data_IF_698672391489
#
_entry.id   IF_698672391489
#
_cell.length_a   1.000
_cell.length_b   1.000
_cell.length_c   1.000
_cell.angle_alpha   90.00
_cell.angle_beta   90.00
_cell.angle_gamma   90.00
#
_symmetry.space_group_name_H-M   'P 1'
#
loop_
_entity.id
_entity.type
_entity.pdbx_description
1 polymer ?
#
# COMPACT_ATOMS: atom_id res chain seq x y z
N UNK A 1 -1.24 2.02 -32.08
CA UNK A 1 -2.59 1.49 -31.19
C UNK A 1 -3.07 2.35 -30.74
N UNK A 2 -4.08 2.15 -30.58
CA UNK A 2 -5.08 3.34 -29.44
C UNK A 2 -4.83 2.64 -28.42
N UNK A 3 -5.25 3.73 -27.28
CA UNK A 3 -5.22 3.12 -25.44
C UNK A 3 -6.32 1.90 -25.56
N UNK A 4 -7.23 2.56 -26.38
CA UNK A 4 -8.71 1.23 -26.37
C UNK A 4 -8.03 0.14 -26.90
N UNK A 5 -7.54 -0.26 -27.90
CA UNK A 5 -6.47 -1.15 -28.64
C UNK A 5 -5.59 -1.99 -27.24
N UNK A 6 -4.89 -1.27 -26.47
CA UNK A 6 -3.93 -1.78 -25.53
C UNK A 6 -4.90 -2.33 -24.61
N UNK A 7 -6.24 -1.60 -23.80
CA UNK A 7 -6.19 -2.18 -23.15
C UNK A 7 -7.05 -3.43 -23.48
N UNK A 8 -8.10 -3.60 -24.65
CA UNK A 8 -8.67 -4.85 -25.03
C UNK A 8 -7.50 -5.69 -25.29
N UNK A 9 -6.31 -5.79 -25.70
CA UNK A 9 -5.06 -6.57 -26.21
C UNK A 9 -4.91 -7.19 -24.52
N UNK A 10 -4.77 -6.10 -23.35
CA UNK A 10 -4.46 -6.67 -22.09
C UNK A 10 -5.62 -7.69 -21.56
N UNK A 11 -7.11 -7.12 -21.92
CA UNK A 11 -7.76 -7.89 -21.29
C UNK A 11 -8.07 -9.39 -22.04
N UNK A 12 -7.97 -9.45 -23.20
CA UNK A 12 -7.79 -10.70 -24.49
C UNK A 12 -6.65 -11.12 -23.96
N UNK A 13 -5.67 -11.23 -23.78
CA UNK A 13 -4.48 -12.10 -23.47
C UNK A 13 -4.06 -11.86 -21.87
N UNK A 14 -4.65 -11.33 -20.64
CA UNK A 14 -4.69 -11.26 -19.50
C UNK A 14 -5.71 -12.48 -19.81
N UNK A 15 -5.52 -14.07 -19.59
CA UNK A 15 -5.87 -15.37 -19.68
C UNK A 15 -6.79 -15.34 -18.32
N UNK A 16 -7.67 -16.11 -18.50
CA UNK A 16 -8.73 -15.78 -17.45
C UNK A 16 -8.57 -15.42 -16.03
N UNK A 17 -9.04 -13.96 -15.89
CA UNK A 17 -9.31 -12.83 -14.90
C UNK A 17 -9.91 -13.96 -14.20
N UNK A 18 -9.66 -14.50 -13.26
CA UNK A 18 -10.39 -14.91 -11.48
C UNK A 18 -10.07 -16.53 -11.30
N UNK A 19 -8.95 -17.14 -11.61
CA UNK A 19 -8.62 -17.96 -10.44
C UNK A 19 -8.09 -17.76 -9.00
N UNK A 20 -8.92 -17.69 -8.25
CA UNK A 20 -8.67 -17.26 -6.89
C UNK A 20 -7.21 -17.79 -6.21
N UNK A 21 -6.08 -16.43 -6.54
CA UNK A 21 -4.34 -16.51 -6.04
C UNK A 21 -4.47 -16.42 -4.38
N UNK A 22 -3.26 -17.22 -4.04
CA UNK A 22 -2.82 -16.62 -2.71
C UNK A 22 -2.21 -15.64 -3.06
N UNK A 23 -2.02 -14.61 -2.10
CA UNK A 23 -1.15 -13.42 -2.40
C UNK A 23 -0.59 -12.64 -1.16
N UNK A 24 0.30 -11.76 -1.00
CA UNK A 24 0.67 -11.39 -0.09
C UNK A 24 0.61 -9.69 -0.69
N UNK A 25 0.56 -8.23 -0.10
CA UNK A 25 0.73 -7.31 -0.70
C UNK A 25 1.02 -6.31 -0.18
N UNK A 26 1.64 -5.25 -0.18
CA UNK A 26 1.74 -3.78 0.68
C UNK A 26 2.24 -2.94 -0.25
N UNK A 27 2.09 -1.42 0.33
CA UNK A 27 2.24 -0.43 -0.75
C UNK A 27 3.07 0.58 0.38
N UNK A 28 3.86 1.40 -0.65
CA UNK A 28 4.13 3.26 0.09
C UNK A 28 3.40 4.14 -0.53
N UNK A 29 3.42 5.10 -0.40
CA UNK A 29 2.75 6.22 -0.47
C UNK A 29 4.42 7.21 -0.52
N UNK A 30 4.64 7.97 -2.13
CA UNK A 30 5.19 8.79 -1.98
C UNK A 30 5.15 10.27 -2.47
N UNK A 31 5.77 11.20 -1.61
CA UNK A 31 5.07 12.72 -1.40
C UNK A 31 6.51 13.62 -1.92
N UNK A 32 6.21 15.11 -1.99
CA UNK A 32 7.65 15.43 -1.88
C UNK A 32 8.85 15.11 -0.94
N UNK A 33 8.19 14.85 0.23
CA UNK A 33 8.86 14.82 1.56
C UNK A 33 9.73 13.40 1.22
N UNK A 34 9.60 11.95 0.67
CA UNK A 34 10.22 10.75 0.41
C UNK A 34 10.38 10.25 -0.72
N UNK A 35 10.50 11.25 -1.54
CA UNK A 35 11.06 11.06 -2.75
C UNK A 35 12.15 9.84 -2.58
N UNK A 36 11.79 8.38 -3.21
CA UNK A 36 13.17 7.50 -3.36
C UNK A 36 14.20 8.26 -4.07
N UNK A 37 15.51 8.22 -3.41
CA UNK A 37 16.55 8.96 -3.75
C UNK A 37 17.61 7.70 -4.88
N UNK A 38 18.20 8.18 -6.31
CA UNK A 38 18.98 6.99 -7.03
C UNK A 38 19.62 5.76 -6.00
N UNK A 39 20.57 6.09 -5.15
CA UNK A 39 20.72 4.84 -4.49
C UNK A 39 19.64 3.87 -3.56
N UNK A 40 18.55 4.75 -3.56
CA UNK A 40 17.08 3.62 -2.83
C UNK A 40 16.52 2.90 -4.01
N UNK A 41 16.32 3.82 -5.05
CA UNK A 41 15.98 3.07 -6.51
C UNK A 41 16.73 1.67 -7.15
N UNK A 42 18.40 2.29 -6.88
CA UNK A 42 19.53 1.20 -7.34
C UNK A 42 19.41 0.07 -6.78
N UNK A 43 18.95 0.28 -5.46
CA UNK A 43 19.33 -1.05 -4.27
C UNK A 43 17.45 -1.64 -4.55
N UNK A 44 16.67 -0.98 -4.83
CA UNK A 44 15.47 -1.28 -4.76
C UNK A 44 15.44 -2.35 -6.10
N UNK A 45 15.83 -2.05 -7.25
CA UNK A 45 16.18 -2.72 -8.61
C UNK A 45 17.07 -3.86 -8.54
N UNK A 46 18.14 -3.63 -8.11
CA UNK A 46 18.93 -4.66 -7.28
C UNK A 46 18.24 -5.84 -6.56
N UNK A 47 17.48 -5.34 -5.22
CA UNK A 47 16.71 -6.50 -4.85
C UNK A 47 16.23 -7.72 -5.91
N UNK A 48 15.22 -6.85 -6.35
CA UNK A 48 14.19 -7.31 -7.24
C UNK A 48 14.63 -8.18 -8.38
N UNK A 49 15.62 -8.27 -9.13
CA UNK A 49 16.18 -8.77 -10.05
C UNK A 49 16.82 -9.82 -9.79
N UNK A 50 17.55 -9.77 -8.22
CA UNK A 50 18.35 -11.14 -7.94
C UNK A 50 18.09 -11.77 -6.98
N UNK A 51 17.08 -11.50 -6.02
CA UNK A 51 16.15 -12.15 -4.61
C UNK A 51 15.23 -13.30 -5.46
N UNK A 52 15.54 -14.55 -5.23
CA UNK A 52 13.86 -15.70 -5.01
C UNK A 52 12.84 -14.81 -4.21
N UNK A 53 12.19 -14.59 -4.90
CA UNK A 53 10.87 -14.25 -4.50
C UNK A 53 10.17 -15.00 -4.16
N UNK A 54 10.36 -16.41 -4.34
CA UNK A 54 9.28 -17.32 -3.49
C UNK A 54 7.99 -17.18 -3.79
N UNK A 55 7.80 -16.80 -5.02
CA UNK A 55 6.23 -16.80 -5.61
C UNK A 55 5.88 -16.68 -6.75
N UNK A 56 4.80 -17.45 -7.63
CA UNK A 56 5.04 -17.49 -9.49
C UNK A 56 5.09 -16.63 -9.68
N UNK A 57 4.50 -15.55 -9.42
CA UNK A 57 4.54 -14.02 -9.91
C UNK A 57 4.19 -13.03 -9.08
N UNK A 58 5.32 -11.80 -9.39
CA UNK A 58 5.23 -10.87 -8.98
C UNK A 58 5.27 -9.18 -9.53
N UNK A 59 4.49 -8.44 -8.85
CA UNK A 59 4.42 -7.26 -9.21
C UNK A 59 4.91 -5.88 -8.76
N UNK A 60 4.92 -4.69 -9.22
CA UNK A 60 5.01 -3.60 -8.59
C UNK A 60 4.25 -2.41 -8.90
N UNK A 61 3.20 -1.90 -9.08
CA UNK A 61 1.79 -1.06 -9.33
C UNK A 61 2.14 0.24 -9.07
N UNK A 62 2.70 0.91 -9.71
CA UNK A 62 2.70 2.64 -10.02
C UNK A 62 1.32 3.39 -10.14
N UNK A 63 0.34 3.48 -9.20
CA UNK A 63 -0.99 4.60 -9.24
C UNK A 63 -0.05 6.12 -8.88
N UNK A 64 -0.16 6.77 -9.80
CA UNK A 64 0.29 8.20 -10.31
C UNK A 64 -1.27 9.16 -9.39
N UNK A 65 -0.78 9.61 -8.57
CA UNK A 65 -1.78 10.91 -7.91
C UNK A 65 -1.59 12.07 -8.23
N UNK A 66 -1.99 13.66 -7.66
CA UNK A 66 -2.40 14.23 -7.84
C UNK A 66 -3.26 15.05 -8.28
N UNK A 67 -2.95 16.33 -9.43
CA UNK A 67 -4.14 16.93 -10.16
C UNK A 67 -5.69 17.02 -8.99
N UNK A 68 -6.71 16.77 -9.45
CA UNK A 68 -8.04 16.98 -8.65
C UNK A 68 -7.85 16.38 -7.18
N UNK A 69 -6.78 15.22 -7.09
CA UNK A 69 -6.81 14.48 -5.53
C UNK A 69 -6.31 15.45 -4.75
N UNK A 70 -5.44 16.22 -5.05
CA UNK A 70 -4.63 17.59 -4.03
C UNK A 70 -5.09 19.15 -4.32
N UNK A 71 -6.36 18.92 -5.00
CA UNK A 71 -7.48 20.21 -4.54
C UNK A 71 -8.14 20.43 -3.48
N UNK A 72 -8.65 18.94 -2.62
CA UNK A 72 -8.96 18.86 -1.55
C UNK A 72 -8.53 18.55 -0.38
N UNK A 73 -8.54 19.60 0.20
CA UNK A 73 -8.46 19.34 1.96
C UNK A 73 -7.20 18.14 2.26
N UNK A 74 -6.51 17.99 3.12
CA UNK A 74 -6.50 16.64 3.62
C UNK A 74 -7.41 16.10 4.60
N UNK A 75 -8.06 17.16 5.48
CA UNK A 75 -9.00 17.09 7.00
C UNK A 75 -10.18 16.99 6.19
N UNK A 76 -10.90 17.28 4.76
CA UNK A 76 -12.04 17.28 4.27
C UNK A 76 -12.39 15.49 4.58
N UNK A 77 -11.73 14.78 4.50
CA UNK A 77 -12.71 13.42 4.33
C UNK A 77 -11.55 12.60 5.15
N UNK A 78 -11.85 11.07 5.52
CA UNK A 78 -10.96 10.16 5.90
C UNK A 78 -9.20 10.10 5.27
N UNK A 79 -9.35 9.87 3.82
CA UNK A 79 -8.11 9.45 3.21
C UNK A 79 -7.25 11.22 2.93
N UNK A 80 -6.16 11.35 4.03
CA UNK A 80 -5.41 12.46 4.17
C UNK A 80 -4.33 12.89 3.03
N UNK A 81 -4.03 11.43 2.54
CA UNK A 81 -2.75 11.53 1.65
C UNK A 81 -3.05 12.59 -0.06
N UNK A 82 -3.25 13.99 0.57
CA UNK A 82 -3.32 14.90 -0.63
C UNK A 82 -2.40 15.67 -1.27
N UNK A 83 -1.38 15.08 -0.83
CA UNK A 83 0.18 15.22 -1.24
C UNK A 83 0.94 14.35 -2.01
N UNK A 84 0.54 13.00 -1.87
CA UNK A 84 1.24 12.33 -2.64
C UNK A 84 1.34 12.43 -4.37
N UNK A 85 2.25 11.90 -4.76
CA UNK A 85 2.55 11.71 -5.91
C UNK A 85 2.63 10.26 -7.03
N UNK A 86 2.83 9.44 -5.83
CA UNK A 86 2.04 8.38 -6.31
C UNK A 86 2.21 7.23 -5.05
N UNK A 87 1.41 6.29 -5.24
CA UNK A 87 1.29 5.13 -4.81
C UNK A 87 1.88 3.82 -5.50
N UNK A 88 2.88 3.26 -4.70
CA UNK A 88 3.36 1.56 -5.48
C UNK A 88 2.87 0.96 -4.47
N UNK A 89 2.29 -0.01 -5.15
CA UNK A 89 1.72 -1.46 -4.91
C UNK A 89 2.39 -2.46 -4.81
N UNK A 90 2.79 -3.18 -4.55
CA UNK A 90 3.69 -4.40 -4.52
C UNK A 90 2.87 -5.72 -4.00
N UNK A 91 2.37 -6.37 -5.32
CA UNK A 91 2.28 -7.94 -4.83
C UNK A 91 2.80 -8.70 -5.55
N UNK A 92 2.69 -10.22 -4.66
CA UNK A 92 2.97 -11.60 -5.32
C UNK A 92 2.35 -12.64 -4.72
N UNK A 93 1.84 -13.13 -5.90
CA UNK A 93 1.28 -14.42 -5.69
C UNK A 93 1.58 -15.88 -6.11
N UNK A 94 0.57 -16.79 -5.26
CA UNK A 94 1.64 -18.15 -5.07
C UNK A 94 1.00 -19.22 -5.08
N UNK A 95 1.00 -20.40 -5.56
CA UNK A 95 0.03 -21.17 -5.92
C UNK A 95 -0.99 -21.87 -4.48
N UNK A 96 -0.56 -21.29 -3.60
CA UNK A 96 -0.71 -22.09 -1.97
C UNK A 96 -0.39 -20.25 -1.52
N UNK A 97 -0.74 -20.97 0.24
CA UNK A 97 -0.61 -20.19 0.74
C UNK A 97 0.90 -19.42 0.89
N UNK A 98 1.07 -17.93 1.30
CA UNK A 98 2.34 -17.29 0.55
C UNK A 98 3.01 -17.50 1.65
N UNK A 99 4.52 -18.18 1.26
CA UNK A 99 5.42 -18.46 2.02
C UNK A 99 6.04 -17.12 3.35
N UNK A 100 6.93 -17.66 3.93
CA UNK A 100 7.49 -16.51 4.83
C UNK A 100 8.86 -15.69 3.73
N UNK A 101 8.99 -16.64 2.87
CA UNK A 101 10.27 -15.98 1.81
C UNK A 101 9.49 -15.27 1.18
N UNK A 102 8.10 -15.10 0.48
CA UNK A 102 7.39 -14.37 -0.31
C UNK A 102 7.26 -12.85 0.42
N UNK A 103 6.58 -13.32 1.87
CA UNK A 103 6.32 -12.08 2.55
C UNK A 103 7.37 -10.91 2.77
N UNK A 104 8.87 -11.72 3.03
CA UNK A 104 9.96 -10.88 3.40
C UNK A 104 10.65 -10.44 1.73
N UNK A 105 10.41 -10.72 0.70
CA UNK A 105 10.55 -10.76 -0.65
C UNK A 105 10.03 -9.40 -1.17
N UNK A 106 8.55 -9.70 -0.65
CA UNK A 106 8.06 -7.62 -0.72
C UNK A 106 8.09 -6.95 0.14
N UNK A 107 8.36 -7.17 1.54
CA UNK A 107 8.51 -6.36 2.62
C UNK A 107 10.05 -5.40 2.26
N UNK A 108 11.10 -6.16 2.11
CA UNK A 108 12.46 -6.13 1.53
C UNK A 108 12.53 -4.95 0.64
N UNK A 109 11.53 -5.73 -0.68
CA UNK A 109 11.82 -4.49 -1.70
C UNK A 109 10.70 -3.43 -1.70
N UNK A 110 9.83 -2.81 -0.80
CA UNK A 110 9.22 -1.92 0.12
C UNK A 110 9.77 -0.72 0.59
N UNK A 111 10.75 -1.53 1.92
CA UNK A 111 12.02 -1.04 2.60
C UNK A 111 12.94 -0.77 1.84
N UNK A 112 13.30 -1.16 0.76
CA UNK A 112 14.99 -0.81 0.22
C UNK A 112 14.40 0.54 -0.68
N UNK A 113 13.09 0.63 -1.35
CA UNK A 113 12.60 1.64 -2.06
C UNK A 113 12.18 3.24 -0.83
N UNK A 114 11.91 2.63 -0.05
CA UNK A 114 11.23 3.72 0.94
C UNK A 114 13.06 3.63 2.00
N UNK A 115 13.80 3.89 1.23
CA UNK A 115 15.47 3.49 2.15
C UNK A 115 15.66 3.14 3.77
N UNK A 116 15.27 2.10 3.91
CA UNK A 116 15.04 1.65 5.29
C UNK A 116 14.18 2.73 6.11
N UNK A 117 14.07 3.89 5.83
CA UNK A 117 13.07 4.20 6.61
C UNK A 117 11.70 4.22 6.64
N UNK A 118 10.91 3.41 6.99
CA UNK A 118 9.50 2.94 6.81
C UNK A 118 8.32 4.36 7.57
N UNK A 119 8.90 4.83 8.20
CA UNK A 119 8.24 5.98 9.08
C UNK A 119 7.97 7.17 8.82
N UNK A 120 8.68 7.37 7.46
CA UNK A 120 8.65 8.41 6.86
C UNK A 120 7.62 8.51 5.62
N UNK A 121 6.88 6.78 5.52
CA UNK A 121 6.40 6.24 4.06
C UNK A 121 4.95 6.43 4.99
N UNK A 122 3.85 7.10 3.90
CA UNK A 122 2.33 6.76 4.10
C UNK A 122 1.98 4.99 3.45
N UNK A 123 0.66 5.29 3.69
CA UNK A 123 0.04 3.53 3.16
C UNK A 123 -1.44 4.00 2.83
N UNK A 124 -1.86 3.09 1.92
CA UNK A 124 -3.40 3.65 1.48
C UNK A 124 -4.12 1.89 2.40
N UNK A 125 -5.31 2.25 3.21
CA UNK A 125 -6.10 1.58 3.61
C UNK A 125 -6.48 0.28 2.85
N UNK A 126 -6.57 0.65 2.10
CA UNK A 126 -6.96 0.06 0.47
C UNK A 126 -6.22 -1.41 0.77
N UNK A 127 -4.73 -1.25 0.85
CA UNK A 127 -4.14 -2.13 0.47
C UNK A 127 -3.49 -2.83 1.78
N UNK A 128 -4.20 -3.00 2.90
CA UNK A 128 -3.69 -3.39 4.32
C UNK A 128 -2.93 -4.28 4.56
N UNK A 129 -1.19 -3.82 4.57
CA UNK A 129 -0.31 -4.85 5.35
C UNK A 129 -0.20 -4.94 7.00
N UNK A 130 -0.24 -6.25 7.53
CA UNK A 130 -0.08 -6.55 8.84
C UNK A 130 1.75 -6.31 9.11
N UNK A 131 2.31 -6.13 8.25
CA UNK A 131 3.88 -5.64 8.42
C UNK A 131 4.02 -4.18 8.92
N UNK A 132 2.58 -3.05 8.59
CA UNK A 132 2.80 -1.73 9.66
C UNK A 132 2.20 -1.90 11.33
N UNK A 133 2.16 -2.95 11.21
CA UNK A 133 1.70 -3.40 12.97
C UNK A 133 1.38 -2.51 13.76
N UNK A 134 1.77 -1.60 14.93
CA UNK A 134 1.22 -1.22 15.30
C UNK A 134 0.80 0.77 14.91
N UNK A 135 1.90 0.73 14.42
CA UNK A 135 1.82 2.54 13.40
C UNK A 135 0.79 2.32 12.09
N UNK A 136 0.08 1.14 11.63
CA UNK A 136 -0.88 1.26 10.75
C UNK A 136 -1.59 1.94 10.44
N UNK A 137 -2.62 2.61 11.51
CA UNK A 137 -3.65 3.35 11.98
C UNK A 137 -3.07 4.82 11.29
N UNK A 138 -1.67 4.93 11.90
CA UNK A 138 -0.92 6.46 11.88
C UNK A 138 -0.44 6.23 9.79
N UNK A 139 -0.31 5.37 10.09
CA UNK A 139 0.17 5.34 8.00
C UNK A 139 -0.96 6.00 7.49
N UNK A 140 -2.22 5.05 7.40
CA UNK A 140 -3.35 5.22 6.89
C UNK A 140 -4.22 7.00 6.87
N UNK A 141 -4.13 7.14 8.28
CA UNK A 141 -4.63 7.90 8.63
C UNK A 141 -4.11 9.74 8.75
N UNK A 142 -2.87 9.51 9.32
CA UNK A 142 -2.36 10.36 9.86
C UNK A 142 -3.06 11.23 10.51
N UNK A 143 -2.79 12.74 10.49
CA UNK A 143 -3.58 13.90 10.99
C UNK A 143 -4.97 13.51 10.97
N UNK A 144 -6.19 12.62 10.76
CA UNK A 144 -7.08 12.30 11.29
C UNK A 144 -7.41 11.55 11.29
N UNK A 145 -6.74 11.03 12.54
CA UNK A 145 -6.73 9.57 13.25
C UNK A 145 -7.35 10.00 14.76
N UNK A 146 -7.23 11.10 15.07
CA UNK A 146 -7.82 11.70 16.17
C UNK A 146 -9.55 12.03 15.95
N UNK A 147 -9.57 12.40 14.56
CA UNK A 147 -10.93 12.81 14.32
C UNK A 147 -11.65 11.34 14.21
N UNK A 148 -11.29 10.57 13.70
CA UNK A 148 -11.33 9.17 13.48
C UNK A 148 -11.86 8.27 14.61
N UNK A 149 -10.94 8.52 15.83
CA UNK A 149 -11.03 7.79 17.42
C UNK A 149 -12.44 8.42 18.09
N UNK A 150 -12.79 9.63 17.78
CA UNK A 150 -13.58 10.30 18.15
C UNK A 150 -14.87 9.69 17.32
N UNK A 151 -14.94 9.77 16.25
CA UNK A 151 -15.85 9.29 15.63
C UNK A 151 -16.25 8.11 15.81
N UNK A 152 -15.31 6.77 16.57
CA UNK A 152 -15.31 5.79 16.21
C UNK A 152 -15.94 5.53 17.78
N UNK A 153 -15.79 6.00 19.01
CA UNK A 153 -16.37 6.01 20.21
C UNK A 153 -17.56 6.76 20.18
N UNK A 154 -18.31 7.84 19.12
CA UNK A 154 -19.17 8.36 19.19
C UNK A 154 -20.10 7.28 19.08
N UNK A 155 -19.97 6.16 18.03
CA UNK A 155 -20.71 5.35 17.28
C UNK A 155 -20.61 3.84 17.43
N UNK A 156 -19.30 2.94 18.29
CA UNK A 156 -19.18 1.82 18.32
C UNK A 156 -17.95 2.42 19.30
N UNK A 157 -18.40 2.53 20.51
CA UNK A 157 -17.53 2.75 21.98
C UNK A 157 -17.01 1.03 22.61
N UNK A 158 -17.72 0.27 22.24
CA UNK A 158 -17.12 -0.74 22.59
C UNK A 158 -16.53 -1.83 21.52
N UNK A 159 -16.09 -1.18 20.66
CA UNK A 159 -15.59 -1.70 19.84
C UNK A 159 -15.98 -3.17 18.75
N UNK A 160 -17.22 -3.28 18.63
CA UNK A 160 -18.16 -4.04 18.17
C UNK A 160 -17.49 -4.63 16.77
N UNK A 161 -17.10 -3.70 16.00
CA UNK A 161 -17.03 -3.86 14.80
C UNK A 161 -15.06 -3.29 14.63
N UNK A 162 -14.90 -4.54 15.16
CA UNK A 162 -13.15 -4.29 15.51
C UNK A 162 -12.17 -5.25 14.50
N UNK A 163 -10.93 -4.75 13.83
CA UNK A 163 -9.87 -5.44 13.07
C UNK A 163 -8.27 -4.49 13.94
N UNK A 164 -7.74 -5.43 13.73
CA UNK A 164 -6.04 -5.16 14.25
C UNK A 164 -5.90 -3.95 13.81
N UNK A 165 -6.06 -3.17 12.87
CA UNK A 165 -5.28 -2.16 11.72
C UNK A 165 -6.11 -1.34 11.84
N UNK A 166 -7.73 -1.11 11.93
CA UNK A 166 -8.44 -0.49 11.92
C UNK A 166 -8.70 0.66 12.95
N UNK A 167 -9.22 1.71 12.84
CA UNK A 167 -9.70 2.97 13.82
C UNK A 167 -9.84 2.45 15.40
N UNK A 168 -9.20 2.45 16.45
CA UNK A 168 -10.09 2.23 17.57
C UNK A 168 -10.46 3.45 18.42
N UNK A 169 -11.75 3.01 18.91
CA UNK A 169 -12.48 4.56 19.70
C UNK A 169 -11.22 4.66 20.50
N UNK A 170 -11.35 6.38 20.61
CA UNK A 170 -10.60 7.45 21.45
C UNK A 170 -11.28 6.82 22.58
N UNK A 171 -9.99 6.64 23.55
CA UNK A 171 -9.37 6.58 25.45
C UNK A 171 -10.52 7.50 25.90
N UNK A 172 -11.15 7.08 27.17
CA UNK A 172 -11.46 8.63 27.78
C UNK A 172 -10.52 8.89 28.63
#
# INVERSE_FOLDING_TARGET
>A
MSWIDYAEDVFTNAGPTGNPAYFYTQDTGVSERNVPSNVSVDAWLDYIFSADAGSSRWSFQFDVTGGKTNEVSSDAMAFPHRDSIYFMTAYASSNGETSGKTIKFINEAVLKLQNNKPDESLSYVGVASLAHGKDAQKRYWGANLPKLERIKAALDFDDVFSTLQYVKPASL
#
